data_IF_681964349544
#
_entry.id   IF_681964349544
#
_cell.length_a   1.000
_cell.length_b   1.000
_cell.length_c   1.000
_cell.angle_alpha   90.00
_cell.angle_beta   90.00
_cell.angle_gamma   90.00
#
_symmetry.space_group_name_H-M   'P 1'
#
loop_
_entity.id
_entity.type
_entity.pdbx_description
1 polymer ?
#
# COMPACT_ATOMS: atom_id res chain seq x y z
N UNK A 1 12.09 27.18 -2.13
CA UNK A 1 10.88 27.30 -3.26
C UNK A 1 10.65 26.33 -3.79
N UNK A 2 9.55 25.47 -4.80
CA UNK A 2 9.52 24.75 -5.16
C UNK A 2 7.78 24.42 -5.39
N UNK A 3 7.25 23.46 -5.76
CA UNK A 3 5.97 23.58 -6.39
C UNK A 3 5.33 22.89 -5.21
N UNK A 4 3.71 23.58 -5.57
CA UNK A 4 2.74 23.33 -4.43
C UNK A 4 1.77 22.95 -5.43
N UNK A 5 1.04 21.27 -4.94
CA UNK A 5 -0.06 20.77 -6.19
C UNK A 5 -1.04 20.20 -4.89
N UNK A 6 -2.22 20.09 -5.30
CA UNK A 6 -3.06 19.37 -4.69
C UNK A 6 -3.43 18.16 -6.36
N UNK A 7 -3.51 16.78 -5.72
CA UNK A 7 -3.57 15.79 -6.44
C UNK A 7 -4.42 15.11 -6.16
N UNK A 8 -5.81 14.77 -6.64
CA UNK A 8 -6.89 14.19 -6.74
C UNK A 8 -7.12 12.73 -7.53
N UNK A 9 -6.47 11.64 -6.76
CA UNK A 9 -6.77 10.13 -8.00
C UNK A 9 -7.61 9.21 -7.17
N UNK A 10 -8.18 9.58 -6.29
CA UNK A 10 -9.52 8.83 -5.57
C UNK A 10 -8.44 8.40 -4.39
N UNK A 11 -8.84 7.01 -4.34
CA UNK A 11 -7.97 6.26 -3.10
C UNK A 11 -6.42 6.34 -3.11
N UNK A 12 -5.97 6.76 -4.59
CA UNK A 12 -4.51 6.47 -4.73
C UNK A 12 -3.86 7.48 -4.64
N UNK A 13 -4.50 9.08 -4.07
CA UNK A 13 -4.16 10.64 -4.08
C UNK A 13 -2.77 10.88 -3.17
N UNK A 14 -2.95 9.99 -2.10
CA UNK A 14 -1.37 10.26 -0.99
C UNK A 14 -0.05 9.49 -2.22
N UNK A 15 -0.77 8.32 -2.72
CA UNK A 15 0.87 7.92 -3.00
C UNK A 15 1.43 8.90 -4.20
N UNK A 16 -0.11 8.89 -5.51
CA UNK A 16 0.07 9.64 -6.70
C UNK A 16 1.60 11.02 -6.00
N UNK A 17 0.50 11.53 -4.96
CA UNK A 17 1.42 13.02 -4.57
C UNK A 17 2.86 13.15 -4.13
N UNK A 18 3.01 11.80 -3.17
CA UNK A 18 4.09 11.03 -2.81
C UNK A 18 5.39 10.73 -4.24
N UNK A 19 4.78 10.30 -5.27
CA UNK A 19 5.10 9.98 -6.31
C UNK A 19 5.73 11.45 -7.28
N UNK A 20 5.08 12.16 -7.09
CA UNK A 20 4.85 13.51 -7.90
C UNK A 20 6.40 14.45 -6.90
N UNK A 21 6.11 14.44 -5.53
CA UNK A 21 6.92 14.77 -4.84
C UNK A 21 8.48 14.44 -4.98
N UNK A 22 8.59 12.70 -4.81
CA UNK A 22 9.71 12.06 -5.34
C UNK A 22 10.63 12.47 -6.88
N UNK A 23 9.44 13.22 -7.79
CA UNK A 23 10.02 13.31 -9.32
C UNK A 23 10.56 14.74 -8.90
N UNK A 24 9.74 15.64 -8.28
CA UNK A 24 9.87 16.86 -8.17
C UNK A 24 11.84 16.93 -7.26
N UNK A 25 11.54 15.94 -6.85
CA UNK A 25 13.51 15.97 -5.67
C UNK A 25 14.75 15.69 -6.61
N UNK A 26 14.09 14.63 -7.75
CA UNK A 26 14.74 13.92 -8.63
C UNK A 26 15.33 15.02 -9.53
N UNK A 27 14.28 15.79 -9.95
CA UNK A 27 14.54 16.92 -10.99
C UNK A 27 15.33 17.90 -10.74
N UNK A 28 15.28 18.28 -9.42
CA UNK A 28 16.16 19.08 -8.62
C UNK A 28 15.00 20.37 -8.65
N UNK A 29 13.65 20.50 -8.51
CA UNK A 29 13.16 21.16 -8.69
C UNK A 29 12.76 21.91 -6.92
N UNK A 30 13.15 20.85 -6.18
CA UNK A 30 13.04 21.40 -4.60
C UNK A 30 14.23 20.31 -4.43
N UNK A 31 14.79 20.58 -2.75
CA UNK A 31 15.69 20.05 -2.06
C UNK A 31 14.54 18.98 -0.67
N UNK A 32 14.03 19.93 -0.52
CA UNK A 32 12.91 19.10 0.31
C UNK A 32 11.18 19.20 -0.02
N UNK A 33 10.82 18.05 0.01
CA UNK A 33 9.20 17.83 -0.24
C UNK A 33 8.49 17.77 1.48
N UNK A 34 7.33 18.15 1.38
CA UNK A 34 5.94 17.33 2.27
C UNK A 34 4.69 16.89 1.23
N UNK A 35 4.90 15.99 1.93
CA UNK A 35 4.01 15.38 0.70
C UNK A 35 3.25 13.59 1.49
N UNK A 36 1.96 14.39 1.38
CA UNK A 36 1.16 13.16 1.83
C UNK A 36 -0.79 13.27 1.38
N UNK A 37 -1.68 12.48 2.51
CA UNK A 37 -2.91 12.89 2.05
C UNK A 37 -3.31 13.26 3.08
N UNK A 38 -4.80 13.39 3.23
CA UNK A 38 -6.08 14.03 3.84
C UNK A 38 -7.24 13.32 3.56
N UNK A 39 -8.38 12.62 4.38
CA UNK A 39 -9.49 12.88 4.00
C UNK A 39 -10.47 13.16 5.20
N UNK A 40 -11.41 14.49 5.11
CA UNK A 40 -12.43 14.70 6.03
C UNK A 40 -13.78 14.07 5.38
N UNK A 41 -14.76 13.60 6.03
CA UNK A 41 -15.78 13.42 5.06
C UNK A 41 -16.90 14.37 5.78
N UNK A 42 -17.24 15.46 5.50
CA UNK A 42 -18.21 16.67 5.83
C UNK A 42 -19.37 16.42 5.28
N UNK A 43 -19.61 15.19 5.02
CA UNK A 43 -20.92 14.94 4.80
C UNK A 43 -21.31 13.16 4.64
N UNK A 44 -22.50 12.54 4.96
CA UNK A 44 -22.50 11.54 4.55
C UNK A 44 -23.14 10.97 3.09
N UNK A 45 -22.65 11.58 2.29
CA UNK A 45 -22.96 11.37 0.64
C UNK A 45 -22.33 10.05 0.57
N UNK A 46 -20.96 9.61 0.91
CA UNK A 46 -20.02 8.96 0.44
C UNK A 46 -20.76 7.75 0.87
N UNK A 47 -21.20 7.99 1.88
CA UNK A 47 -22.12 6.77 2.73
C UNK A 47 -23.39 6.45 1.82
N UNK A 48 -24.17 6.97 1.51
CA UNK A 48 -25.19 7.18 1.05
C UNK A 48 -25.25 6.53 -0.77
N UNK A 49 -23.90 7.05 -1.31
CA UNK A 49 -23.74 6.53 -2.45
C UNK A 49 -23.26 5.31 -2.86
N UNK A 50 -22.06 4.58 -1.75
CA UNK A 50 -21.64 3.14 -2.03
C UNK A 50 -22.91 2.22 -0.66
N UNK A 51 -23.71 2.42 -0.01
CA UNK A 51 -24.24 2.09 0.24
C UNK A 51 -25.69 1.04 -0.95
N UNK A 52 -25.59 1.84 -1.54
CA UNK A 52 -26.73 1.74 -3.26
C UNK A 52 -25.78 0.59 -3.67
N UNK A 53 -24.49 0.99 -3.80
CA UNK A 53 -23.77 0.25 -4.66
C UNK A 53 -23.30 -1.42 -4.16
N UNK A 54 -24.18 -1.23 -2.76
CA UNK A 54 -23.87 -2.72 -1.61
C UNK A 54 -22.06 -2.66 -1.65
N UNK A 55 -21.09 -1.77 -1.66
CA UNK A 55 -19.59 -1.28 -1.38
C UNK A 55 -19.24 -1.45 0.26
N UNK A 56 -20.25 -1.33 0.67
CA UNK A 56 -20.18 -1.00 2.29
C UNK A 56 -20.08 -2.36 3.19
N UNK A 57 -19.62 -2.55 3.95
CA UNK A 57 -19.26 -3.62 4.93
C UNK A 57 -20.78 -3.57 5.69
N UNK A 58 -21.77 -4.59 5.97
CA UNK A 58 -22.66 -5.04 6.70
C UNK A 58 -22.62 -4.12 8.63
N UNK A 59 -21.28 -4.75 8.66
CA UNK A 59 -20.76 -5.05 10.24
C UNK A 59 -20.23 -3.51 10.26
N UNK A 60 -19.98 -3.24 10.00
CA UNK A 60 -18.53 -2.18 9.80
C UNK A 60 -17.51 -2.84 10.53
N UNK A 61 -16.86 -3.76 9.97
CA UNK A 61 -15.42 -4.27 9.81
C UNK A 61 -15.09 -4.43 8.27
N UNK A 62 -14.42 -3.52 7.96
CA UNK A 62 -13.21 -3.98 6.95
C UNK A 62 -12.21 -5.45 7.26
N UNK A 63 -12.56 -6.14 6.08
CA UNK A 63 -11.85 -7.53 5.86
C UNK A 63 -11.55 -7.82 4.75
N UNK A 64 -10.14 -7.19 4.67
CA UNK A 64 -8.99 -7.48 3.77
C UNK A 64 -8.49 -8.89 3.26
N UNK A 65 -8.91 -9.37 2.08
CA UNK A 65 -8.45 -11.02 1.49
C UNK A 65 -9.15 -11.75 2.44
N UNK A 66 -10.31 -11.78 3.16
CA UNK A 66 -10.89 -12.44 3.94
C UNK A 66 -11.99 -13.10 2.72
N UNK A 67 -12.45 -14.53 3.35
CA UNK A 67 -13.64 -15.28 2.20
C UNK A 67 -15.29 -14.31 3.02
N UNK A 68 -15.13 -14.18 3.87
CA UNK A 68 -16.24 -13.07 4.42
C UNK A 68 -16.11 -11.79 3.87
N UNK A 69 -15.14 -10.82 3.08
CA UNK A 69 -15.39 -9.92 2.71
C UNK A 69 -16.54 -9.30 2.47
N UNK A 70 -17.45 -8.12 2.72
CA UNK A 70 -18.57 -8.04 2.82
C UNK A 70 -18.49 -6.43 2.21
N UNK A 71 -17.40 -5.84 2.10
CA UNK A 71 -17.24 -4.40 1.54
C UNK A 71 -16.32 -3.36 2.59
N UNK A 72 -16.45 -2.30 2.04
CA UNK A 72 -15.12 -1.09 2.67
C UNK A 72 -16.12 -0.78 3.81
N UNK A 73 -15.18 -0.15 4.56
CA UNK A 73 -15.35 0.74 5.73
C UNK A 73 -15.31 2.18 5.79
N UNK A 74 -16.04 3.15 5.28
CA UNK A 74 -14.99 5.03 5.45
C UNK A 74 -14.64 4.71 6.20
N UNK A 75 -13.46 6.00 6.50
CA UNK A 75 -12.63 6.28 7.73
C UNK A 75 -12.19 7.35 7.53
N UNK A 76 -11.78 8.46 8.18
CA UNK A 76 -11.03 9.52 7.84
C UNK A 76 -9.63 9.98 8.22
N UNK A 77 -8.91 10.21 8.21
CA UNK A 77 -7.17 10.75 8.22
C UNK A 77 -6.05 11.06 7.25
N UNK A 78 -5.23 11.54 7.84
CA UNK A 78 -4.25 12.30 7.51
C UNK A 78 -3.29 11.64 7.84
N UNK A 79 -2.06 11.71 6.82
CA UNK A 79 -0.86 11.53 7.13
C UNK A 79 0.42 12.02 6.18
N UNK A 80 1.54 12.57 6.86
CA UNK A 80 2.43 13.93 6.13
C UNK A 80 3.52 13.48 5.91
N UNK A 81 4.13 13.24 5.11
CA UNK A 81 6.07 13.08 5.33
C UNK A 81 6.56 13.79 4.69
N UNK A 82 8.19 13.84 5.20
CA UNK A 82 9.03 14.49 4.58
C UNK A 82 10.25 14.13 3.74
N UNK A 83 9.96 14.04 2.55
CA UNK A 83 10.99 13.71 1.97
C UNK A 83 12.33 14.23 1.21
N UNK A 84 13.37 14.24 1.21
CA UNK A 84 14.69 14.46 0.65
C UNK A 84 15.31 13.45 0.00
N UNK A 85 16.64 14.03 -0.32
CA UNK A 85 17.71 13.15 -0.91
C UNK A 85 18.54 12.41 -0.18
N UNK A 86 18.54 11.50 0.06
CA UNK A 86 19.29 10.74 1.10
C UNK A 86 20.92 11.08 1.34
N UNK A 87 21.58 11.67 0.22
CA UNK A 87 22.72 12.66 0.39
C UNK A 87 22.60 13.91 1.07
N UNK A 88 21.53 14.08 0.91
CA UNK A 88 21.48 15.64 1.61
C UNK A 88 20.87 15.10 3.37
N UNK A 89 20.23 14.04 3.28
CA UNK A 89 19.71 14.07 4.68
C UNK A 89 20.96 13.69 5.73
N UNK A 90 22.26 12.79 5.01
CA UNK A 90 22.93 12.09 5.71
C UNK A 90 23.84 12.92 5.93
N UNK A 91 24.03 13.85 4.91
CA UNK A 91 25.01 15.28 5.12
C UNK A 91 24.59 16.09 6.16
N UNK A 92 23.42 16.44 6.50
CA UNK A 92 22.46 16.97 7.50
C UNK A 92 22.41 16.64 9.15
N UNK A 93 22.88 15.38 8.85
CA UNK A 93 22.52 14.24 10.01
C UNK A 93 20.53 14.21 10.30
N UNK A 94 20.21 14.32 9.85
CA UNK A 94 18.53 13.84 9.71
C UNK A 94 18.54 12.25 9.57
N UNK A 95 17.18 11.91 10.39
CA UNK A 95 17.06 10.59 10.77
C UNK A 95 16.44 10.21 9.51
N UNK A 96 16.86 9.17 9.02
CA UNK A 96 15.80 8.59 7.63
C UNK A 96 15.14 7.14 8.16
N UNK A 97 13.92 7.59 8.07
CA UNK A 97 13.07 5.83 8.54
C UNK A 97 13.01 5.23 7.43
N UNK A 98 13.16 5.44 6.30
CA UNK A 98 13.05 4.82 5.12
C UNK A 98 13.74 5.24 3.74
N UNK A 99 13.96 4.49 2.67
CA UNK A 99 14.45 5.15 1.01
C UNK A 99 13.72 4.23 0.36
N UNK A 100 13.07 4.90 -0.43
CA UNK A 100 12.03 4.70 -1.65
C UNK A 100 13.01 4.32 -2.41
N UNK A 101 12.87 2.96 -2.55
CA UNK A 101 14.06 2.42 -3.81
C UNK A 101 12.72 2.23 -5.17
N UNK A 102 11.53 2.09 -5.33
CA UNK A 102 10.50 2.45 -6.01
C UNK A 102 9.40 3.07 -5.45
N UNK A 103 9.36 4.24 -6.76
CA UNK A 103 7.70 4.35 -6.56
C UNK A 103 6.98 4.33 -8.48
N UNK A 104 6.05 3.80 -8.38
CA UNK A 104 5.11 3.70 -9.48
C UNK A 104 3.52 4.22 -9.86
N UNK A 105 3.61 4.62 -11.09
CA UNK A 105 1.70 4.92 -11.31
C UNK A 105 1.82 4.01 -12.58
N UNK A 106 0.64 3.54 -12.89
CA UNK A 106 -0.12 3.24 -13.90
C UNK A 106 -1.95 3.83 -13.91
N UNK A 107 -2.32 3.22 -15.36
CA UNK A 107 -3.68 3.55 -14.94
C UNK A 107 -4.29 2.22 -15.68
N UNK A 108 -5.11 1.76 -15.10
CA UNK A 108 -6.28 0.67 -15.43
C UNK A 108 -6.65 0.35 -17.13
N UNK A 109 -6.61 1.90 -17.93
CA UNK A 109 -7.35 1.69 -19.17
C UNK A 109 -8.52 1.46 -18.93
N UNK A 110 -8.78 0.12 -20.44
CA UNK A 110 -10.27 0.02 -20.25
C UNK A 110 -10.44 -1.43 -19.19
N UNK A 111 -11.72 -1.11 -18.91
CA UNK A 111 -11.72 -2.38 -17.64
C UNK A 111 -13.55 -2.85 -17.76
N UNK A 112 -13.69 -3.84 -17.09
CA UNK A 112 -15.10 -3.89 -17.13
C UNK A 112 -16.46 -3.21 -17.27
N UNK A 113 -15.97 -1.69 -16.26
CA UNK A 113 -16.49 -0.82 -15.17
C UNK A 113 -16.31 0.35 -14.56
N UNK A 114 -16.46 1.20 -14.51
CA UNK A 114 -15.74 2.11 -14.06
C UNK A 114 -15.44 1.70 -12.77
N UNK A 115 -15.69 0.79 -11.43
CA UNK A 115 -15.16 0.85 -10.48
C UNK A 115 -14.23 -0.34 -10.35
N UNK A 116 -14.30 -0.97 -11.33
CA UNK A 116 -13.89 -2.58 -11.91
C UNK A 116 -12.17 -2.22 -11.80
N UNK A 117 -11.45 -3.25 -10.85
CA UNK A 117 -10.24 -3.35 -11.10
C UNK A 117 -9.44 -3.79 -12.44
N UNK A 118 -8.35 -3.89 -12.70
CA UNK A 118 -7.48 -4.34 -14.07
C UNK A 118 -5.99 -5.24 -13.32
N UNK A 119 -6.20 -6.03 -13.09
CA UNK A 119 -5.61 -7.04 -12.67
C UNK A 119 -4.22 -6.99 -13.13
N UNK A 120 -4.45 -7.08 -14.41
CA UNK A 120 -3.34 -7.11 -15.49
C UNK A 120 -2.52 -5.87 -15.28
N UNK A 121 -3.00 -4.60 -15.49
CA UNK A 121 -2.49 -3.40 -14.71
C UNK A 121 -1.86 -3.67 -13.31
N UNK A 122 -2.54 -3.92 -12.74
CA UNK A 122 -1.45 -4.22 -11.15
C UNK A 122 -0.35 -5.05 -11.33
N UNK A 123 -0.65 -6.35 -12.32
CA UNK A 123 0.68 -7.57 -12.43
C UNK A 123 2.08 -6.60 -13.07
N UNK A 124 1.36 -5.56 -13.88
CA UNK A 124 2.84 -4.36 -14.64
C UNK A 124 3.29 -3.82 -13.78
N UNK A 125 2.53 -2.90 -12.75
CA UNK A 125 2.56 -1.99 -12.09
C UNK A 125 3.72 -2.90 -10.65
N UNK A 126 3.70 -3.79 -10.37
CA UNK A 126 4.38 -4.22 -9.37
C UNK A 126 5.32 -4.93 -10.08
N UNK A 127 5.19 -5.69 -11.05
CA UNK A 127 6.54 -6.37 -11.84
C UNK A 127 7.26 -5.05 -11.99
N UNK A 128 7.03 -3.83 -12.36
CA UNK A 128 7.45 -2.89 -13.26
C UNK A 128 8.45 -1.99 -11.51
N UNK A 129 7.31 -1.84 -10.04
CA UNK A 129 8.31 -1.70 -8.76
C UNK A 129 9.36 -2.42 -8.47
N UNK A 130 9.37 -3.47 -8.70
CA UNK A 130 10.01 -4.63 -8.40
C UNK A 130 11.79 -4.78 -8.97
N UNK A 131 11.36 -4.20 -10.11
CA UNK A 131 12.60 -4.26 -11.21
C UNK A 131 13.19 -2.77 -11.32
N UNK A 132 12.61 -1.52 -10.64
CA UNK A 132 12.60 -0.24 -10.30
C UNK A 132 13.99 -0.35 -9.31
N UNK A 133 13.06 -1.23 -8.04
CA UNK A 133 14.00 -1.01 -6.79
C UNK A 133 14.82 -2.07 -6.76
N UNK A 134 15.38 -3.10 -7.94
CA UNK A 134 16.54 -4.14 -8.36
C UNK A 134 16.06 -4.98 -7.00
N UNK A 135 14.93 -5.21 -6.47
CA UNK A 135 14.75 -6.02 -5.71
C UNK A 135 14.15 -7.70 -6.60
N UNK A 136 14.39 -8.83 -5.79
CA UNK A 136 14.04 -10.28 -5.75
C UNK A 136 12.53 -9.86 -4.78
N UNK A 137 11.61 -10.99 -5.18
CA UNK A 137 9.89 -11.12 -4.34
C UNK A 137 10.43 -11.50 -3.23
N UNK A 138 11.27 -12.26 -2.58
CA UNK A 138 11.90 -12.90 -1.42
C UNK A 138 12.71 -11.71 -0.81
N UNK A 139 13.23 -10.84 -0.91
CA UNK A 139 13.52 -9.71 -0.33
C UNK A 139 12.54 -8.48 0.61
N UNK A 140 11.02 -9.24 -0.23
CA UNK A 140 10.38 -8.02 0.19
C UNK A 140 9.66 -9.01 1.24
N UNK A 141 9.49 -8.51 2.51
CA UNK A 141 9.33 -9.01 4.38
C UNK A 141 7.81 -8.84 4.02
N UNK A 142 6.79 -7.34 3.89
CA UNK A 142 5.81 -7.19 3.81
C UNK A 142 5.17 -6.57 2.96
N UNK A 143 3.79 -7.01 2.61
CA UNK A 143 2.82 -6.00 1.34
C UNK A 143 1.92 -5.40 2.24
N UNK A 144 1.66 -4.15 2.40
CA UNK A 144 0.55 -2.98 2.81
C UNK A 144 -0.06 -2.78 1.45
N UNK A 145 -1.20 -3.90 1.67
CA UNK A 145 -1.98 -4.18 0.14
C UNK A 145 -3.32 -2.87 0.22
N UNK A 146 -4.06 -3.00 -1.14
CA UNK A 146 -5.08 -1.62 -1.06
C UNK A 146 -6.22 -2.55 -0.40
N UNK A 147 -6.53 -3.67 -0.44
CA UNK A 147 -7.72 -5.08 0.72
C UNK A 147 -8.50 -3.82 1.13
N UNK A 148 -9.39 -3.40 0.76
CA UNK A 148 -10.29 -2.71 0.91
C UNK A 148 -11.74 -3.79 1.23
N UNK A 149 -11.47 -4.94 1.62
CA UNK A 149 -12.58 -5.60 1.77
C UNK A 149 -13.61 -5.81 0.74
N UNK A 150 -13.51 -5.90 -0.18
CA UNK A 150 -14.58 -6.04 -1.51
C UNK A 150 -14.04 -7.25 -2.28
N UNK A 151 -14.88 -8.09 -2.31
CA UNK A 151 -14.73 -9.73 -3.20
C UNK A 151 -14.12 -9.57 -4.26
N UNK A 152 -14.64 -8.43 -5.37
CA UNK A 152 -14.08 -8.45 -6.49
C UNK A 152 -12.40 -7.78 -6.66
N UNK A 153 -12.34 -6.42 -5.66
CA UNK A 153 -11.17 -5.68 -5.25
C UNK A 153 -9.58 -6.60 -4.70
N UNK A 154 -10.59 -7.15 -3.84
CA UNK A 154 -9.10 -8.23 -3.58
C UNK A 154 -8.94 -9.28 -3.88
N UNK A 155 -9.94 -9.78 -4.53
CA UNK A 155 -9.47 -10.86 -5.53
C UNK A 155 -8.37 -10.66 -6.72
N UNK A 156 -9.02 -9.49 -7.06
CA UNK A 156 -8.14 -9.12 -8.33
C UNK A 156 -6.69 -8.68 -8.10
N UNK A 157 -6.62 -8.12 -6.75
CA UNK A 157 -5.37 -7.63 -5.52
C UNK A 157 -4.22 -8.87 -5.69
N UNK A 158 -5.14 -9.99 -4.85
CA UNK A 158 -4.41 -11.06 -4.83
C UNK A 158 -3.73 -11.67 -6.05
N UNK A 159 -4.45 -12.20 -6.68
CA UNK A 159 -4.39 -12.94 -8.35
C UNK A 159 -2.54 -12.01 -8.75
N UNK A 160 -2.74 -10.61 -9.15
CA UNK A 160 -1.85 -9.87 -9.31
C UNK A 160 -0.79 -9.87 -8.31
N UNK A 161 -0.75 -10.21 -7.03
CA UNK A 161 0.27 -10.17 -5.97
C UNK A 161 1.27 -11.44 -6.07
N UNK A 162 -0.38 -12.85 -6.20
CA UNK A 162 0.51 -13.93 -6.75
C UNK A 162 1.56 -14.57 -7.58
N UNK A 163 0.79 -13.35 -8.75
CA UNK A 163 2.25 -13.46 -9.78
C UNK A 163 3.08 -12.70 -9.93
N UNK A 164 3.39 -12.31 -8.61
CA UNK A 164 4.68 -11.09 -8.89
C UNK A 164 5.05 -11.49 -7.08
N UNK A 165 4.74 -11.17 -6.18
CA UNK A 165 5.30 -11.09 -4.98
C UNK A 165 5.41 -12.99 -4.68
N UNK A 166 4.21 -13.75 -4.75
CA UNK A 166 3.83 -15.13 -4.64
C UNK A 166 4.91 -15.57 -5.25
N UNK A 167 5.60 -15.43 -6.26
CA UNK A 167 6.77 -15.85 -7.17
C UNK A 167 8.45 -16.38 -6.08
N UNK A 168 8.18 -15.38 -5.27
CA UNK A 168 9.23 -15.84 -4.15
C UNK A 168 8.73 -17.75 -3.69
N UNK A 169 9.86 -18.64 -3.59
CA UNK A 169 9.75 -19.76 -2.94
C UNK A 169 8.82 -19.69 -1.39
N UNK A 170 7.58 -20.61 -1.91
CA UNK A 170 7.12 -20.89 -0.21
C UNK A 170 7.68 -20.88 0.45
N UNK A 171 6.80 -19.90 1.90
CA UNK A 171 8.09 -19.49 2.84
C UNK A 171 8.64 -18.48 2.80
N UNK A 172 8.66 -17.89 1.98
CA UNK A 172 9.93 -17.02 2.11
C UNK A 172 9.81 -15.46 1.40
N UNK A 173 8.65 -15.68 0.93
CA UNK A 173 8.19 -14.28 0.67
C UNK A 173 7.29 -13.49 1.42
N UNK A 174 6.33 -12.36 1.48
CA UNK A 174 5.96 -11.35 2.04
C UNK A 174 4.62 -11.97 3.00
N UNK A 175 4.80 -11.28 3.78
CA UNK A 175 4.09 -11.11 4.67
C UNK A 175 2.49 -9.98 4.07
N UNK A 176 1.33 -9.96 3.65
CA UNK A 176 0.49 -9.57 2.91
C UNK A 176 -0.13 -9.07 4.04
N UNK A 177 -0.72 -7.86 4.85
CA UNK A 177 -1.87 -7.33 5.10
C UNK A 177 -2.60 -6.09 4.69
N UNK A 178 -3.14 -4.75 5.40
CA UNK A 178 -4.02 -4.33 5.22
C UNK A 178 -4.65 -3.40 6.21
N UNK A 179 -3.88 -2.23 6.33
CA UNK A 179 -4.44 -1.02 7.61
C UNK A 179 -5.71 -1.19 7.79
N UNK A 180 -6.17 -0.98 6.98
CA UNK A 180 -7.91 -1.02 6.37
C UNK A 180 -8.43 -1.89 7.71
N UNK A 181 -8.26 -3.12 7.71
CA UNK A 181 -8.98 -3.99 8.98
C UNK A 181 -8.78 -3.34 10.32
N UNK A 182 -7.63 -2.07 10.30
CA UNK A 182 -7.76 -1.95 11.89
C UNK A 182 -8.29 -0.40 11.72
N UNK A 183 -8.34 0.51 10.72
CA UNK A 183 -9.03 2.02 10.47
C UNK A 183 -10.02 2.02 9.66
N UNK A 184 -10.17 0.90 8.78
CA UNK A 184 -10.88 1.71 7.74
C UNK A 184 -10.28 2.15 6.59
N UNK A 185 -11.23 2.36 5.79
CA UNK A 185 -10.45 2.83 4.65
C UNK A 185 -10.68 4.59 4.20
N UNK A 186 -9.33 5.13 4.59
CA UNK A 186 -9.35 6.80 4.62
C UNK A 186 -8.89 7.56 3.50
N UNK A 187 -9.69 6.74 2.22
CA UNK A 187 -9.90 7.20 0.71
C UNK A 187 -8.83 7.57 0.38
N UNK A 188 -8.54 9.22 -0.10
CA UNK A 188 -7.56 9.87 -0.17
C UNK A 188 -6.32 10.04 0.41
N UNK A 189 -6.19 9.84 1.67
CA UNK A 189 -5.13 9.37 2.82
C UNK A 189 -4.89 8.08 2.74
N UNK A 190 -5.67 6.35 2.06
CA UNK A 190 -5.17 5.50 2.24
C UNK A 190 -3.57 4.96 2.04
N UNK A 191 -3.22 5.84 1.20
CA UNK A 191 -1.79 5.26 1.10
C UNK A 191 -1.04 5.95 1.88
N UNK A 192 -1.66 6.99 2.39
CA UNK A 192 0.00 7.44 3.62
C UNK A 192 -0.40 6.40 4.89
N UNK A 193 -1.68 6.34 5.05
CA UNK A 193 -1.95 5.25 6.47
C UNK A 193 -1.36 3.90 6.58
N UNK A 194 -1.26 3.21 4.93
CA UNK A 194 -0.73 1.86 4.50
C UNK A 194 1.01 2.33 4.67
N UNK A 195 1.42 3.54 4.47
CA UNK A 195 2.94 3.62 4.54
C UNK A 195 3.18 3.90 5.88
N UNK A 196 2.52 4.43 6.71
CA UNK A 196 2.56 5.09 8.15
C UNK A 196 2.95 3.51 9.19
N UNK A 197 1.85 2.79 8.78
CA UNK A 197 1.69 1.32 9.26
C UNK A 197 3.21 0.36 9.13
N UNK A 198 3.49 0.44 7.88
CA UNK A 198 4.87 -0.12 7.20
C UNK A 198 6.13 0.19 7.95
N UNK A 199 6.19 1.59 8.22
CA UNK A 199 7.51 2.34 8.88
C UNK A 199 6.99 1.96 10.18
N UNK A 200 5.88 2.25 11.13
CA UNK A 200 5.97 1.87 12.32
C UNK A 200 6.39 0.17 12.38
N UNK A 201 5.67 -0.83 11.75
CA UNK A 201 6.22 -2.23 11.52
C UNK A 201 7.52 -2.73 11.64
N UNK A 202 8.14 -1.63 10.68
CA UNK A 202 9.77 -1.90 10.83
C UNK A 202 10.50 -1.34 12.38
N UNK A 203 9.97 -0.30 12.32
CA UNK A 203 10.59 0.38 14.15
C UNK A 203 10.16 -0.58 15.17
N UNK A 204 9.16 -1.65 15.08
CA UNK A 204 8.99 -2.52 15.73
C UNK A 204 9.35 -3.78 15.54
N UNK A 205 10.22 -3.79 14.71
CA UNK A 205 10.52 -5.28 13.91
C UNK A 205 9.37 -6.28 13.57
N UNK A 206 8.69 -5.90 13.36
CA UNK A 206 7.26 -6.86 13.83
C UNK A 206 6.32 -6.48 12.63
N UNK A 207 5.55 -7.46 12.05
CA UNK A 207 5.05 -7.51 11.27
C UNK A 207 3.14 -7.74 12.03
N UNK A 208 2.16 -6.72 12.11
CA UNK A 208 1.02 -7.17 13.05
C UNK A 208 0.44 -7.67 12.21
N UNK A 209 -0.42 -8.56 12.60
CA UNK A 209 -1.79 -8.79 11.88
C UNK A 209 -2.77 -8.32 11.64
N UNK A 210 -3.42 -8.56 10.52
CA UNK A 210 -4.76 -8.23 9.63
C UNK A 210 -5.94 -8.50 10.45
N UNK A 211 -6.80 -7.84 10.96
CA UNK A 211 -7.94 -7.62 11.60
C UNK A 211 -8.86 -8.89 11.21
N UNK A 212 -9.81 -9.76 11.58
CA UNK A 212 -10.61 -10.19 10.76
C UNK A 212 -10.54 -11.24 9.61
N UNK A 213 -9.37 -11.89 9.74
CA UNK A 213 -9.17 -12.97 8.92
C UNK A 213 -9.28 -14.62 9.30
N UNK A 214 -10.07 -14.70 9.79
CA UNK A 214 -10.54 -15.75 10.51
C UNK A 214 -10.80 -16.89 9.15
N UNK A 215 -11.45 -16.65 7.99
CA UNK A 215 -11.45 -17.55 6.96
C UNK A 215 -10.79 -16.65 6.03
N UNK A 216 -9.99 -17.49 5.49
CA UNK A 216 -9.17 -17.21 3.98
C UNK A 216 -9.37 -17.32 2.52
N UNK A 217 -9.61 -16.80 1.56
CA UNK A 217 -10.03 -17.38 0.49
C UNK A 217 -9.46 -18.59 0.17
N UNK A 218 -10.16 -19.43 -0.59
CA UNK A 218 -9.80 -21.04 -0.93
C UNK A 218 -9.12 -20.73 -2.85
N UNK A 219 -9.67 -19.24 -3.30
CA UNK A 219 -9.40 -19.25 -4.33
C UNK A 219 -8.00 -19.50 -4.91
N UNK A 220 -7.07 -18.76 -4.11
CA UNK A 220 -5.53 -18.97 -4.17
C UNK A 220 -5.55 -19.95 -3.35
N UNK A 221 -4.30 -20.97 -3.96
CA UNK A 221 -3.71 -22.05 -3.33
C UNK A 221 -1.90 -21.21 -2.91
N UNK A 222 -2.52 -21.18 -1.38
CA UNK A 222 -1.59 -20.50 -0.57
C UNK A 222 -0.50 -21.12 -0.36
N UNK A 223 -0.25 -22.53 -0.31
CA UNK A 223 0.78 -23.56 -0.05
C UNK A 223 1.65 -23.27 -0.79
N UNK A 224 1.39 -22.96 -2.23
CA UNK A 224 2.11 -23.28 -3.93
C UNK A 224 3.14 -21.40 -3.84
N UNK A 225 2.87 -20.39 -2.81
CA UNK A 225 2.95 -19.23 -2.90
C UNK A 225 4.35 -19.02 -1.94
N UNK A 226 4.99 -17.69 -2.29
CA UNK A 226 5.89 -17.09 -1.39
C UNK A 226 5.32 -15.95 -0.65
N UNK A 227 4.04 -15.69 -0.90
CA UNK A 227 3.17 -14.53 -0.31
C UNK A 227 2.04 -15.63 0.78
N UNK A 228 2.23 -14.76 2.20
CA UNK A 228 0.98 -15.05 2.76
C UNK A 228 0.41 -14.25 3.57
N UNK A 229 -0.66 -14.49 4.14
CA UNK A 229 -1.50 -13.87 5.04
C UNK A 229 -1.33 -13.09 6.24
N UNK A 230 -1.01 -11.95 6.65
CA UNK A 230 -0.27 -12.14 8.25
C UNK A 230 -1.67 -12.19 8.43
N UNK A 231 -1.95 -13.63 9.28
CA UNK A 231 -3.36 -13.50 10.33
C UNK A 231 -2.74 -13.71 11.55
N UNK A 232 -1.80 -13.89 12.03
CA UNK A 232 -1.04 -13.33 13.33
C UNK A 232 0.13 -12.47 13.08
N UNK A 233 0.56 -12.07 14.54
CA UNK A 233 1.34 -10.96 14.52
C UNK A 233 2.49 -11.77 14.55
N UNK A 234 3.75 -11.19 13.41
CA UNK A 234 5.16 -12.53 13.73
C UNK A 234 6.59 -11.35 13.16
N UNK A 235 7.17 -11.91 14.06
CA UNK A 235 8.70 -10.93 13.74
C UNK A 235 9.19 -10.56 12.07
N UNK A 236 9.41 -9.59 12.01
CA UNK A 236 9.82 -8.50 10.85
C UNK A 236 11.60 -8.63 10.64
N UNK A 237 12.44 -10.12 10.57
CA UNK A 237 13.52 -9.84 10.38
C UNK A 237 14.29 -8.84 9.42
N UNK A 238 15.60 -8.28 9.60
CA UNK A 238 16.28 -7.68 8.34
C UNK A 238 16.73 -8.84 7.73
N UNK A 239 17.05 -8.53 6.13
CA UNK A 239 17.68 -8.96 5.25
C UNK A 239 18.45 -7.99 4.55
N UNK A 240 19.66 -8.68 4.61
CA UNK A 240 20.77 -7.76 4.36
C UNK A 240 21.63 -6.53 4.78
N UNK A 241 20.90 -6.42 6.34
CA UNK A 241 20.81 -4.82 6.88
C UNK A 241 19.70 -4.08 6.96
N UNK A 242 18.70 -4.60 5.87
CA UNK A 242 17.53 -3.86 5.64
C UNK A 242 15.50 -4.55 5.78
N UNK A 243 15.52 -3.91 5.73
CA UNK A 243 13.69 -4.45 6.01
C UNK A 243 13.13 -3.60 4.61
N UNK A 244 12.58 -4.76 3.50
CA UNK A 244 12.18 -4.07 2.59
C UNK A 244 10.55 -4.62 2.39
N UNK A 245 9.57 -3.84 2.19
CA UNK A 245 8.32 -3.18 1.80
C UNK A 245 7.83 -2.94 1.04
N UNK A 246 6.40 -3.05 0.30
CA UNK A 246 5.64 -2.79 -0.71
C UNK A 246 4.51 -2.36 -0.13
N UNK A 247 3.90 -0.99 -0.31
CA UNK A 247 2.75 -0.05 -0.43
C UNK A 247 1.90 -0.11 -1.98
N UNK A 248 0.99 -0.35 -1.47
CA UNK A 248 -0.07 -0.34 -2.52
C UNK A 248 -1.61 0.48 -2.61
N UNK A 249 -1.98 1.16 -3.83
CA UNK A 249 -3.16 2.27 -3.21
C UNK A 249 -3.89 2.40 -5.11
N UNK A 250 -5.44 2.03 -5.07
CA UNK A 250 -5.93 1.73 -6.37
C UNK A 250 -6.94 2.80 -6.20
N UNK A 251 -6.97 3.84 -6.68
CA UNK A 251 -7.77 4.75 -7.12
C UNK A 251 -8.72 4.44 -7.95
N UNK A 252 -10.58 4.20 -7.72
CA UNK A 252 -11.44 3.96 -8.56
C UNK A 252 -11.49 4.59 -10.13
N UNK A 253 -11.01 5.85 -9.44
CA UNK A 253 -10.50 6.37 -11.26
C UNK A 253 -9.76 5.88 -11.98
N UNK A 254 -9.39 4.46 -11.60
CA UNK A 254 -7.97 3.51 -12.25
C UNK A 254 -6.72 4.24 -12.17
N UNK A 255 -6.43 4.98 -11.42
CA UNK A 255 -5.17 5.45 -11.00
C UNK A 255 -4.46 4.42 -9.97
N UNK A 256 -3.41 3.39 -10.38
CA UNK A 256 -2.93 3.05 -8.99
C UNK A 256 -1.86 3.15 -9.26
N UNK A 257 -1.09 3.34 -7.44
CA UNK A 257 0.08 3.87 -7.22
C UNK A 257 0.85 2.74 -6.24
N UNK A 258 1.81 2.59 -6.30
CA UNK A 258 2.45 1.59 -5.82
C UNK A 258 3.89 1.81 -5.24
N UNK A 259 4.48 1.67 -4.38
CA UNK A 259 5.58 2.32 -3.57
C UNK A 259 6.90 0.70 -2.86
N UNK A 260 8.10 0.67 -3.36
CA UNK A 260 8.39 -0.08 -2.67
C UNK A 260 10.03 0.57 -1.74
N UNK A 261 10.01 0.40 -0.55
CA UNK A 261 11.10 1.21 0.66
C UNK A 261 11.55 -0.02 1.17
N UNK A 262 13.00 0.46 1.60
CA UNK A 262 13.53 -0.36 2.84
C UNK A 262 13.95 0.73 4.01
N UNK A 263 14.06 0.08 5.25
CA UNK A 263 13.84 0.42 5.68
C UNK A 263 15.47 -0.13 6.58
N UNK A 264 16.50 0.34 7.40
CA UNK A 264 17.35 0.45 8.01
C UNK A 264 16.89 -0.88 9.21
N UNK A 265 18.18 -1.60 9.10
CA UNK A 265 18.14 -2.34 10.08
C UNK A 265 17.48 -2.47 11.80
N UNK A 266 18.73 -0.95 12.08
CA UNK A 266 18.70 -0.18 13.60
C UNK A 266 17.73 0.51 13.46
N UNK A 267 16.51 0.78 12.38
CA UNK A 267 15.52 1.71 12.55
C UNK A 267 14.60 1.07 14.16
N UNK A 268 14.75 1.94 15.19
CA UNK A 268 13.75 1.79 16.29
C UNK A 268 12.56 2.69 16.61
N UNK A 269 11.51 2.02 17.00
CA UNK A 269 10.58 3.42 17.23
C UNK A 269 10.52 4.27 18.22
#
# INVERSE_FOLDING_TARGET
DGPALTVDTSCSSALTAFHTAVGALLAGDCSMALTGGVCVMGSPGYFVEFSKQHALSDDGHCRPYSAQASGTVWAEGAGVFVLERRSTAVRSGHQILAEVRASCLNQDGRSSGLTAPNGAAQERLFGRAIARAQARPEHIGMVEGHGTGTKLGDRTELNALARTYGAAAPGRGAKLGSVKSNVGHAQAAAGALGLAKVLLSAAHQTVPASLHLDQISAEIDWSAQGLTLAREQSPWPAMNGERLAAVSAFGMSGTNAHLIVAMPEDMVA
#
